data_IF_285414104819
#
_entry.id   IF_285414104819
#
_cell.length_a   1.000
_cell.length_b   1.000
_cell.length_c   1.000
_cell.angle_alpha   90.00
_cell.angle_beta   90.00
_cell.angle_gamma   90.00
#
_symmetry.space_group_name_H-M   'P 1'
#
loop_
_entity.id
_entity.type
_entity.pdbx_description
1 polymer ?
#
# COMPACT_ATOMS: atom_id res chain seq x y z
N UNK A 1 -38.73 -42.10 12.47
CA UNK A 1 -36.96 -42.03 11.71
C UNK A 1 -36.63 -40.55 11.85
N UNK A 2 -35.43 -40.65 13.04
CA UNK A 2 -34.96 -39.38 12.51
C UNK A 2 -33.80 -39.76 11.52
N UNK A 3 -33.38 -38.84 11.08
CA UNK A 3 -32.44 -38.74 9.78
C UNK A 3 -31.66 -37.46 10.60
N UNK A 4 -30.51 -38.24 10.35
CA UNK A 4 -28.68 -37.82 10.70
C UNK A 4 -28.87 -36.61 10.26
N UNK A 5 -28.99 -35.02 10.77
CA UNK A 5 -28.93 -33.78 10.21
C UNK A 5 -27.98 -33.64 11.32
N UNK A 6 -26.75 -33.46 10.18
CA UNK A 6 -25.51 -32.50 10.78
C UNK A 6 -26.23 -30.91 11.24
N UNK A 7 -26.33 -30.82 12.46
CA UNK A 7 -26.54 -29.86 13.31
C UNK A 7 -25.22 -28.27 12.97
N UNK A 8 -24.30 -29.26 12.69
CA UNK A 8 -23.23 -27.53 12.30
C UNK A 8 -23.13 -27.85 11.21
N UNK A 9 -23.41 -28.26 10.17
CA UNK A 9 -23.67 -27.96 8.96
C UNK A 9 -24.64 -27.12 7.92
N UNK A 10 -24.60 -25.34 7.70
CA UNK A 10 -25.47 -24.30 7.47
C UNK A 10 -26.30 -25.04 5.92
N UNK A 11 -25.36 -25.84 5.52
CA UNK A 11 -26.29 -26.54 4.04
C UNK A 11 -27.19 -27.30 3.95
N UNK A 12 -26.95 -28.14 5.46
CA UNK A 12 -27.91 -29.18 5.57
C UNK A 12 -29.04 -29.16 6.50
N UNK A 13 -28.95 -28.24 7.20
CA UNK A 13 -29.64 -27.91 8.46
C UNK A 13 -30.75 -26.92 7.92
N UNK A 14 -32.19 -27.80 7.42
CA UNK A 14 -33.83 -27.23 7.48
C UNK A 14 -33.92 -26.37 8.30
N UNK A 15 -35.09 -25.25 7.69
CA UNK A 15 -35.79 -24.68 8.70
C UNK A 15 -37.51 -25.23 8.89
N UNK A 16 -38.11 -24.96 10.01
CA UNK A 16 -39.53 -25.35 9.84
C UNK A 16 -39.80 -24.20 9.43
N UNK A 17 -41.45 -24.45 9.20
CA UNK A 17 -42.36 -23.50 8.36
C UNK A 17 -42.69 -22.25 9.18
N UNK A 18 -42.52 -20.97 8.81
CA UNK A 18 -42.52 -20.11 9.52
C UNK A 18 -41.28 -19.49 10.46
N UNK A 19 -40.48 -20.48 10.63
CA UNK A 19 -39.20 -20.04 11.73
C UNK A 19 -38.07 -19.63 11.04
N UNK A 20 -37.37 -18.97 11.43
CA UNK A 20 -35.79 -18.71 10.53
C UNK A 20 -34.96 -19.93 10.96
N UNK A 21 -33.71 -20.09 10.20
CA UNK A 21 -32.62 -21.09 9.97
C UNK A 21 -32.11 -21.18 11.29
N UNK A 22 -32.49 -22.40 12.20
CA UNK A 22 -31.67 -22.25 13.50
C UNK A 22 -30.10 -22.30 13.59
N UNK A 23 -29.45 -21.81 14.63
CA UNK A 23 -28.34 -21.46 14.87
C UNK A 23 -27.36 -22.50 14.50
N UNK A 24 -26.06 -23.00 13.37
CA UNK A 24 -24.88 -23.52 13.30
C UNK A 24 -23.82 -23.24 13.73
N UNK A 25 -23.99 -21.84 14.82
CA UNK A 25 -22.68 -21.48 15.44
C UNK A 25 -23.05 -21.41 16.78
N UNK A 26 -21.91 -21.67 17.40
CA UNK A 26 -22.00 -21.03 19.35
C UNK A 26 -22.78 -19.76 19.52
N UNK A 27 -23.98 -19.17 19.81
CA UNK A 27 -24.14 -17.86 19.75
C UNK A 27 -24.05 -18.01 21.57
N UNK A 28 -23.75 -16.84 21.70
CA UNK A 28 -23.67 -15.66 23.03
C UNK A 28 -24.86 -16.52 23.83
N UNK A 29 -24.67 -16.42 25.25
CA UNK A 29 -25.49 -17.06 26.31
C UNK A 29 -27.17 -15.90 26.19
N UNK A 30 -28.14 -16.42 26.54
CA UNK A 30 -29.33 -15.58 26.55
C UNK A 30 -29.23 -13.99 27.35
N UNK A 31 -29.73 -13.18 26.67
CA UNK A 31 -29.36 -11.62 27.27
C UNK A 31 -28.08 -11.14 26.74
N UNK A 32 -27.56 -11.70 25.99
CA UNK A 32 -26.25 -10.60 24.89
C UNK A 32 -27.06 -10.08 23.91
N UNK A 33 -26.48 -8.70 24.34
CA UNK A 33 -26.90 -7.43 23.08
C UNK A 33 -25.92 -7.43 22.12
N UNK A 34 -26.30 -8.11 20.75
CA UNK A 34 -25.57 -7.86 20.08
C UNK A 34 -25.37 -6.66 19.08
N UNK A 35 -24.07 -5.85 18.63
CA UNK A 35 -23.86 -4.82 17.93
C UNK A 35 -22.60 -4.33 19.01
N UNK A 36 -22.29 -2.67 17.74
CA UNK A 36 -21.15 -2.38 18.67
C UNK A 36 -22.12 -1.49 19.50
N UNK A 37 -21.39 -1.17 20.93
CA UNK A 37 -21.83 -0.04 21.52
C UNK A 37 -21.10 1.17 21.24
N UNK A 38 -22.00 1.80 21.27
CA UNK A 38 -21.39 3.51 21.04
C UNK A 38 -20.55 4.00 22.07
N UNK A 39 -19.46 3.98 22.10
CA UNK A 39 -17.95 4.14 22.99
C UNK A 39 -18.09 5.99 22.97
N UNK A 40 -19.11 6.70 23.75
CA UNK A 40 -18.62 7.88 24.32
C UNK A 40 -17.19 8.17 24.92
N UNK A 41 -16.63 9.20 24.10
CA UNK A 41 -15.65 9.64 24.74
C UNK A 41 -15.47 10.29 26.20
N UNK A 42 -14.01 9.98 26.88
CA UNK A 42 -14.39 10.43 28.06
C UNK A 42 -14.45 11.92 28.49
N UNK A 43 -14.01 12.52 27.19
CA UNK A 43 -14.04 14.18 27.26
C UNK A 43 -15.51 14.78 26.52
N UNK A 44 -15.74 15.61 26.87
CA UNK A 44 -17.29 16.30 26.37
C UNK A 44 -16.97 17.91 25.76
N UNK A 45 -17.16 17.81 25.07
CA UNK A 45 -17.31 19.41 24.51
C UNK A 45 -16.86 20.49 25.56
N UNK A 46 -17.24 20.74 26.63
CA UNK A 46 -16.78 21.70 27.33
C UNK A 46 -15.04 21.12 28.35
N UNK A 47 -14.88 20.27 28.15
CA UNK A 47 -13.89 19.92 28.73
C UNK A 47 -12.80 19.95 28.21
N UNK A 48 -13.04 19.86 26.45
CA UNK A 48 -11.69 20.26 25.52
C UNK A 48 -11.99 21.81 25.18
N UNK A 49 -12.98 22.59 25.25
CA UNK A 49 -12.47 24.01 24.93
C UNK A 49 -12.10 24.81 25.70
N UNK A 50 -12.27 23.68 27.18
CA UNK A 50 -11.45 24.89 28.41
C UNK A 50 -9.95 23.94 28.94
N UNK A 51 -9.40 23.02 28.52
CA UNK A 51 -8.49 22.50 28.77
C UNK A 51 -7.87 22.07 27.54
N UNK A 52 -6.42 23.13 27.72
CA UNK A 52 -5.63 22.64 26.19
C UNK A 52 -4.33 21.86 27.09
N UNK A 53 -4.36 20.19 26.38
CA UNK A 53 -3.45 19.49 26.81
C UNK A 53 -1.86 19.86 26.09
N UNK A 54 -1.11 20.22 27.15
CA UNK A 54 0.06 20.48 26.22
C UNK A 54 0.33 19.16 25.67
N UNK A 55 1.52 18.94 24.84
CA UNK A 55 2.14 17.64 23.90
C UNK A 55 2.80 16.61 24.99
N UNK A 56 2.73 15.82 25.70
CA UNK A 56 3.34 14.70 26.31
C UNK A 56 4.38 14.18 25.38
N UNK A 57 5.68 14.03 25.33
CA UNK A 57 6.45 13.34 24.40
C UNK A 57 5.82 11.90 24.56
N UNK A 58 5.28 11.31 23.29
CA UNK A 58 5.06 9.87 23.51
C UNK A 58 6.25 8.84 23.97
N UNK A 59 5.43 7.97 24.85
CA UNK A 59 6.29 6.64 25.29
C UNK A 59 7.30 6.15 24.11
N UNK A 60 8.69 7.01 24.45
CA UNK A 60 9.89 5.92 23.04
C UNK A 60 9.07 4.37 22.87
N UNK A 61 8.69 4.39 21.52
CA UNK A 61 8.03 2.82 20.91
C UNK A 61 9.49 1.78 21.42
N UNK A 62 9.22 1.06 21.83
CA UNK A 62 10.31 -0.37 22.02
C UNK A 62 11.08 -0.40 20.58
N UNK A 63 12.41 -0.50 20.12
CA UNK A 63 12.76 -1.16 18.92
C UNK A 63 12.39 -2.21 18.56
N UNK A 64 11.97 -2.53 16.81
CA UNK A 64 11.68 -3.62 16.14
C UNK A 64 12.31 -4.65 16.34
N UNK A 65 11.98 -5.91 16.57
CA UNK A 65 13.14 -7.10 16.83
C UNK A 65 13.64 -7.06 15.38
N UNK A 66 15.34 -7.76 15.73
CA UNK A 66 15.67 -7.52 14.69
C UNK A 66 15.61 -9.70 14.70
N UNK A 67 15.24 -10.10 13.51
CA UNK A 67 15.00 -11.07 12.35
C UNK A 67 16.37 -11.84 11.97
N UNK A 68 17.09 -10.90 11.61
CA UNK A 68 18.50 -11.06 10.44
C UNK A 68 19.16 -11.58 12.01
N UNK A 69 19.27 -11.04 13.06
CA UNK A 69 20.19 -11.38 14.68
C UNK A 69 19.46 -12.62 15.08
N UNK A 70 18.16 -12.38 15.27
CA UNK A 70 17.78 -13.55 15.77
C UNK A 70 18.06 -14.62 14.88
N UNK A 71 17.72 -14.97 13.52
CA UNK A 71 17.90 -16.11 12.67
C UNK A 71 19.42 -16.60 12.51
N UNK A 72 20.31 -15.69 12.59
CA UNK A 72 22.04 -16.13 12.36
C UNK A 72 22.03 -16.83 14.16
N UNK A 73 21.48 -16.05 15.26
CA UNK A 73 21.64 -16.88 16.66
C UNK A 73 20.64 -18.42 16.50
N UNK A 74 19.69 -18.00 15.95
CA UNK A 74 19.39 -19.58 15.79
C UNK A 74 19.96 -20.39 15.53
N UNK A 75 20.49 -20.33 14.17
CA UNK A 75 21.38 -21.12 13.51
C UNK A 75 22.61 -21.53 14.06
N UNK A 76 23.16 -20.74 14.83
CA UNK A 76 24.49 -21.43 15.76
C UNK A 76 24.09 -22.46 16.83
N UNK A 77 22.56 -22.16 17.07
CA UNK A 77 22.08 -23.37 17.96
C UNK A 77 21.85 -24.43 17.45
N UNK A 78 21.46 -24.35 16.27
CA UNK A 78 21.35 -26.17 14.99
C UNK A 78 19.35 -25.88 15.08
N UNK A 79 18.84 -24.55 15.12
CA UNK A 79 17.44 -24.92 15.46
C UNK A 79 17.63 -24.20 13.98
N UNK A 80 16.59 -25.82 13.23
CA UNK A 80 16.31 -25.48 11.90
C UNK A 80 15.09 -25.73 11.55
N UNK A 81 14.46 -26.02 12.20
CA UNK A 81 12.96 -26.65 11.78
C UNK A 81 11.71 -25.21 12.39
N UNK A 82 10.71 -24.76 11.77
CA UNK A 82 9.87 -23.57 11.40
C UNK A 82 9.30 -23.69 12.96
N UNK A 83 9.05 -24.90 13.56
CA UNK A 83 8.01 -24.52 15.35
C UNK A 83 9.10 -24.27 16.27
N UNK A 84 10.06 -24.96 16.16
CA UNK A 84 11.37 -24.34 17.42
C UNK A 84 12.23 -23.18 17.13
N UNK A 85 11.74 -22.55 15.78
CA UNK A 85 13.00 -21.34 15.75
C UNK A 85 11.59 -20.25 15.91
N UNK A 86 10.08 -20.63 16.21
CA UNK A 86 8.89 -19.68 16.46
C UNK A 86 9.39 -19.87 18.23
N UNK A 87 9.61 -20.88 19.05
CA UNK A 87 10.10 -20.87 20.33
C UNK A 87 11.16 -19.85 20.70
N UNK A 88 12.07 -20.59 19.74
CA UNK A 88 13.54 -19.56 19.95
C UNK A 88 13.57 -18.08 19.79
N UNK A 89 12.80 -17.83 19.22
CA UNK A 89 12.08 -16.24 18.48
C UNK A 89 11.49 -15.74 20.40
N UNK A 90 10.53 -16.66 20.83
CA UNK A 90 9.88 -16.42 22.29
C UNK A 90 11.27 -16.14 23.41
N UNK A 91 12.20 -16.77 23.42
CA UNK A 91 12.68 -17.18 24.67
C UNK A 91 13.92 -16.05 24.35
N UNK A 92 14.42 -15.67 22.91
CA UNK A 92 15.69 -14.60 22.68
C UNK A 92 14.86 -13.32 22.19
N UNK A 93 15.19 -12.33 22.92
CA UNK A 93 14.28 -11.01 22.64
C UNK A 93 16.22 -10.31 22.24
N UNK A 94 16.42 -10.20 20.36
CA UNK A 94 17.19 -9.22 20.03
C UNK A 94 16.29 -8.07 19.35
N UNK A 95 16.60 -6.60 19.31
CA UNK A 95 16.22 -5.32 19.05
C UNK A 95 16.97 -4.99 18.17
N UNK A 96 16.45 -3.69 17.22
CA UNK A 96 17.46 -3.34 16.48
C UNK A 96 17.96 -1.81 17.24
N UNK A 97 19.27 -2.21 17.32
CA UNK A 97 19.32 -0.74 17.74
C UNK A 97 19.29 0.38 16.91
N UNK A 98 19.08 1.01 17.48
CA UNK A 98 18.44 2.41 16.91
C UNK A 98 19.76 2.97 16.61
N UNK A 99 19.65 3.05 14.76
CA UNK A 99 21.13 3.40 14.69
C UNK A 99 21.11 4.68 14.85
N UNK A 100 22.09 5.25 16.56
CA UNK A 100 22.12 6.92 16.07
C UNK A 100 22.82 7.50 15.37
N UNK A 101 23.12 6.97 14.29
CA UNK A 101 23.98 7.57 13.21
C UNK A 101 22.90 8.34 12.39
N UNK A 102 23.61 9.15 11.87
CA UNK A 102 23.17 10.46 11.39
C UNK A 102 22.03 11.52 11.86
N UNK A 103 20.97 10.89 12.59
CA UNK A 103 19.79 11.79 13.30
C UNK A 103 20.02 12.41 14.24
N UNK A 104 20.84 11.56 15.48
CA UNK A 104 21.09 12.64 16.58
C UNK A 104 22.11 13.48 16.63
N UNK A 105 22.63 13.25 15.92
CA UNK A 105 23.88 14.57 15.52
C UNK A 105 24.02 15.73 14.95
N UNK A 106 22.69 15.67 14.03
CA UNK A 106 21.64 16.77 13.67
C UNK A 106 21.19 16.73 15.32
N UNK A 107 21.83 18.01 16.04
CA UNK A 107 22.03 18.73 16.82
C UNK A 107 20.59 18.97 16.92
N UNK A 108 19.45 19.29 17.33
CA UNK A 108 18.53 20.11 18.01
C UNK A 108 18.92 21.73 18.10
N UNK A 109 19.38 22.47 16.56
CA UNK A 109 19.72 23.79 16.44
C UNK A 109 18.56 24.26 16.55
N UNK A 110 19.13 25.23 18.17
CA UNK A 110 17.98 25.79 19.00
C UNK A 110 17.61 26.72 17.84
N UNK A 111 16.58 26.98 16.97
CA UNK A 111 15.77 27.50 16.07
C UNK A 111 15.63 29.19 16.88
N UNK A 112 16.83 30.42 16.27
CA UNK A 112 16.75 31.58 16.92
C UNK A 112 15.27 32.13 16.84
N UNK A 113 14.97 32.63 17.48
CA UNK A 113 14.12 33.31 18.09
C UNK A 113 12.85 34.51 16.79
N UNK A 114 14.09 34.98 15.91
CA UNK A 114 13.44 35.78 15.24
C UNK A 114 13.66 34.97 13.75
N UNK A 115 13.79 33.33 13.68
CA UNK A 115 13.55 32.81 12.37
C UNK A 115 12.09 32.36 12.23
N UNK A 116 11.53 32.96 11.70
CA UNK A 116 9.91 32.71 10.51
C UNK A 116 10.29 31.39 9.88
N UNK A 117 9.18 30.77 10.57
CA UNK A 117 8.96 29.92 9.88
C UNK A 117 7.68 29.38 8.78
N UNK A 118 8.28 28.61 7.73
CA UNK A 118 7.11 28.53 6.47
C UNK A 118 7.58 29.22 5.15
N UNK A 119 6.81 29.44 4.21
CA UNK A 119 6.98 29.47 2.58
C UNK A 119 6.87 31.14 2.41
N UNK A 120 7.26 32.32 2.25
CA UNK A 120 7.40 33.91 1.79
C UNK A 120 5.58 33.64 1.00
N UNK A 121 4.91 34.70 1.03
CA UNK A 121 3.73 34.31 0.36
C UNK A 121 4.66 34.84 -1.13
N UNK A 122 4.16 33.68 -2.38
CA UNK A 122 4.22 33.74 -3.50
C UNK A 122 4.62 35.69 -4.12
N UNK A 123 5.20 35.97 -4.79
CA UNK A 123 5.05 37.43 -5.03
C UNK A 123 4.27 37.31 -5.90
N UNK A 124 2.98 37.94 -6.14
CA UNK A 124 2.19 38.46 -7.09
C UNK A 124 3.36 38.44 -8.53
N UNK A 125 2.32 37.65 -9.58
CA UNK A 125 3.12 37.84 -10.81
C UNK A 125 3.29 39.13 -11.42
N UNK A 126 4.34 39.42 -11.84
CA UNK A 126 3.86 40.87 -12.34
C UNK A 126 3.47 41.18 -13.51
N UNK A 127 2.81 42.27 -13.31
CA UNK A 127 1.57 42.60 -14.51
C UNK A 127 2.03 42.84 -15.44
N UNK A 128 3.00 43.89 -15.67
CA UNK A 128 3.71 44.07 -17.21
C UNK A 128 3.80 42.65 -18.27
N UNK A 129 4.46 41.82 -17.23
CA UNK A 129 5.03 40.56 -18.01
C UNK A 129 3.80 40.17 -18.53
N UNK A 130 2.74 40.04 -17.82
CA UNK A 130 1.32 39.32 -18.37
C UNK A 130 0.72 40.47 -19.52
N UNK A 131 0.91 41.91 -19.52
CA UNK A 131 0.11 42.83 -20.28
C UNK A 131 1.06 42.87 -21.61
N UNK A 132 2.65 42.58 -21.90
CA UNK A 132 3.45 42.04 -22.70
C UNK A 132 3.53 40.80 -23.37
N UNK A 133 2.81 40.11 -22.80
CA UNK A 133 2.73 38.50 -23.62
C UNK A 133 4.22 37.82 -22.67
N UNK A 134 5.28 38.38 -21.65
CA UNK A 134 6.24 38.03 -22.06
C UNK A 134 5.90 36.43 -21.60
N UNK A 135 5.10 36.32 -20.51
CA UNK A 135 5.53 34.28 -20.34
C UNK A 135 4.96 33.49 -21.33
N UNK A 136 4.17 33.76 -21.90
CA UNK A 136 4.13 33.47 -23.35
C UNK A 136 5.08 33.05 -24.70
N UNK A 137 5.89 34.17 -24.97
CA UNK A 137 6.31 34.43 -25.79
C UNK A 137 8.18 33.46 -25.27
N UNK A 138 8.12 32.94 -23.91
CA UNK A 138 9.35 32.46 -23.02
C UNK A 138 8.95 31.20 -22.96
N UNK A 139 7.68 30.54 -23.06
CA UNK A 139 7.11 29.33 -23.20
C UNK A 139 7.66 29.02 -24.23
N UNK A 140 6.91 29.76 -25.37
CA UNK A 140 7.23 29.42 -27.01
C UNK A 140 8.56 28.98 -27.09
N UNK A 141 9.50 30.11 -26.94
CA UNK A 141 10.85 29.70 -26.84
C UNK A 141 11.42 28.61 -26.64
N UNK A 142 11.20 28.04 -25.19
CA UNK A 142 11.59 27.32 -24.28
C UNK A 142 11.42 26.18 -25.19
N UNK A 143 10.10 26.12 -25.84
CA UNK A 143 9.39 24.80 -26.51
C UNK A 143 9.93 24.61 -27.93
N UNK A 144 10.11 25.68 -28.32
CA UNK A 144 11.43 25.81 -29.25
C UNK A 144 12.72 24.98 -29.59
N UNK A 145 13.34 25.51 -28.36
CA UNK A 145 14.78 24.72 -27.72
C UNK A 145 14.60 23.80 -27.71
N UNK A 146 13.23 22.83 -27.11
CA UNK A 146 13.31 21.63 -26.66
C UNK A 146 13.73 20.79 -27.44
N UNK A 147 12.28 21.25 -28.83
CA UNK A 147 12.22 19.98 -30.38
C UNK A 147 13.24 20.38 -30.87
N UNK A 148 14.23 21.42 -30.73
CA UNK A 148 15.67 21.27 -31.38
C UNK A 148 16.39 20.61 -30.57
N UNK A 149 16.69 20.49 -30.01
CA UNK A 149 17.84 19.76 -28.94
C UNK A 149 16.86 18.46 -28.77
N UNK A 150 15.84 17.78 -28.96
CA UNK A 150 15.07 16.51 -29.26
C UNK A 150 15.61 16.06 -30.56
N UNK A 151 15.41 17.01 -31.69
CA UNK A 151 15.60 16.72 -32.94
C UNK A 151 17.37 15.93 -33.23
N UNK A 152 18.28 16.98 -32.77
CA UNK A 152 19.57 17.04 -32.80
C UNK A 152 20.31 15.29 -31.59
N UNK A 153 19.58 15.60 -30.94
CA UNK A 153 19.61 14.52 -29.97
C UNK A 153 19.51 12.93 -30.86
N UNK A 154 18.32 13.40 -31.30
CA UNK A 154 17.71 11.87 -31.96
C UNK A 154 18.66 11.31 -33.38
N UNK A 155 19.45 12.83 -34.23
CA UNK A 155 20.35 12.12 -34.93
C UNK A 155 21.95 11.60 -34.43
N UNK A 156 22.27 12.14 -33.47
CA UNK A 156 23.16 11.56 -33.10
C UNK A 156 22.65 10.02 -32.62
N UNK A 157 21.74 9.44 -32.06
CA UNK A 157 20.98 8.01 -31.50
C UNK A 157 21.33 8.02 -30.10
N UNK A 158 20.90 9.53 -29.76
CA UNK A 158 20.43 9.28 -28.14
C UNK A 158 19.23 10.17 -27.84
N UNK A 159 18.75 9.57 -27.22
CA UNK A 159 17.49 9.83 -26.45
C UNK A 159 17.05 11.02 -25.29
N UNK A 160 16.95 11.74 -25.36
CA UNK A 160 15.87 12.61 -24.18
C UNK A 160 16.27 11.72 -22.68
N UNK A 161 16.46 12.57 -21.26
CA UNK A 161 16.51 11.28 -20.07
C UNK A 161 14.79 11.73 -20.26
N UNK A 162 14.32 10.55 -19.82
CA UNK A 162 12.96 10.59 -19.31
C UNK A 162 12.87 10.88 -17.90
N UNK A 163 11.79 11.42 -17.99
CA UNK A 163 11.18 11.93 -16.83
C UNK A 163 11.48 10.03 -15.46
N UNK A 164 12.06 10.47 -14.31
CA UNK A 164 11.73 9.47 -13.18
C UNK A 164 10.29 9.11 -12.89
N UNK A 165 10.43 7.16 -13.20
CA UNK A 165 8.91 6.91 -13.30
C UNK A 165 8.65 7.49 -11.60
N UNK A 166 7.20 6.89 -11.91
CA UNK A 166 6.61 6.94 -10.64
C UNK A 166 6.01 5.70 -9.63
N UNK A 167 6.34 5.21 -8.52
CA UNK A 167 6.12 3.79 -8.08
C UNK A 167 4.80 3.73 -8.52
N UNK A 168 4.06 4.42 -8.95
CA UNK A 168 2.36 3.79 -9.17
C UNK A 168 2.68 3.48 -10.61
N UNK A 169 3.67 4.09 -11.91
CA UNK A 169 4.42 3.34 -13.37
C UNK A 169 4.95 2.12 -13.32
N UNK A 170 5.64 2.13 -12.15
CA UNK A 170 6.80 0.96 -12.00
C UNK A 170 5.71 -0.12 -11.29
N UNK A 171 4.41 -0.32 -10.76
CA UNK A 171 3.79 -1.20 -10.06
C UNK A 171 3.04 -2.01 -11.85
N UNK A 172 2.67 -0.97 -12.30
CA UNK A 172 1.76 -0.67 -13.46
C UNK A 172 2.41 -1.81 -14.92
N UNK A 173 3.72 -1.47 -14.84
CA UNK A 173 4.52 -2.00 -15.80
C UNK A 173 5.07 -3.46 -15.13
N UNK A 174 5.26 -3.55 -13.81
CA UNK A 174 5.32 -4.91 -13.61
C UNK A 174 4.14 -6.12 -13.51
N UNK A 175 2.89 -5.29 -13.07
CA UNK A 175 1.62 -6.12 -13.44
C UNK A 175 1.78 -6.76 -14.89
N UNK A 176 1.59 -5.73 -15.77
CA UNK A 176 1.69 -6.27 -17.32
C UNK A 176 2.77 -7.05 -17.52
N UNK A 177 4.04 -7.19 -17.08
CA UNK A 177 5.15 -7.98 -17.10
C UNK A 177 4.38 -9.65 -16.85
N UNK A 178 4.10 -9.16 -15.36
CA UNK A 178 3.60 -10.87 -14.98
C UNK A 178 2.19 -11.12 -15.75
N UNK A 179 1.24 -10.28 -16.21
CA UNK A 179 0.65 -11.20 -17.21
C UNK A 179 0.50 -11.68 -17.95
N UNK A 180 1.55 -10.89 -18.98
CA UNK A 180 2.46 -11.33 -19.69
C UNK A 180 2.99 -13.06 -19.76
N UNK A 181 3.48 -12.95 -18.41
CA UNK A 181 4.24 -14.41 -18.38
C UNK A 181 3.46 -15.24 -17.96
N UNK A 182 2.25 -14.99 -17.27
CA UNK A 182 1.16 -15.94 -17.45
C UNK A 182 -0.02 -16.52 -18.86
N UNK A 183 0.35 -16.05 -19.71
CA UNK A 183 -0.28 -15.92 -20.86
C UNK A 183 0.16 -17.17 -21.72
N UNK A 184 1.70 -17.21 -21.66
CA UNK A 184 2.42 -18.25 -22.37
C UNK A 184 1.93 -19.41 -22.10
N UNK A 185 1.18 -20.01 -21.73
CA UNK A 185 0.33 -21.11 -21.36
C UNK A 185 -0.86 -21.01 -22.61
N UNK A 186 -0.35 -22.01 -24.07
CA UNK A 186 -1.28 -21.84 -25.10
C UNK A 186 -2.66 -22.61 -24.35
N UNK A 187 -3.43 -21.21 -24.06
CA UNK A 187 -4.97 -21.62 -23.70
C UNK A 187 -5.70 -21.46 -25.24
N UNK A 188 -5.74 -22.43 -25.43
CA UNK A 188 -7.08 -22.77 -26.83
C UNK A 188 -7.96 -21.77 -26.68
N UNK A 189 -8.28 -21.01 -27.89
CA UNK A 189 -8.81 -19.99 -27.72
C UNK A 189 -10.09 -20.33 -27.60
N UNK A 190 -10.94 -19.73 -27.18
CA UNK A 190 -12.71 -19.80 -27.00
C UNK A 190 -13.14 -20.23 -28.17
N UNK A 191 -13.59 -21.72 -28.02
CA UNK A 191 -14.54 -22.33 -28.64
C UNK A 191 -16.06 -23.20 -28.23
N UNK A 192 -16.78 -22.88 -28.95
CA UNK A 192 -18.23 -23.28 -28.39
C UNK A 192 -17.94 -24.98 -28.29
N UNK A 193 -18.88 -25.47 -27.01
CA UNK A 193 -18.76 -27.41 -27.37
C UNK A 193 -19.42 -27.76 -28.60
N UNK A 194 -19.93 -27.45 -29.27
CA UNK A 194 -20.35 -27.74 -30.81
C UNK A 194 -19.45 -27.40 -31.94
N UNK A 195 -18.66 -26.69 -32.02
CA UNK A 195 -17.57 -26.28 -33.11
C UNK A 195 -16.17 -27.07 -32.27
N UNK A 196 -15.91 -27.47 -31.52
CA UNK A 196 -15.05 -27.98 -31.11
C UNK A 196 -14.02 -28.64 -31.81
N UNK A 197 -14.85 -29.73 -32.54
CA UNK A 197 -14.16 -30.73 -33.89
C UNK A 197 -14.20 -29.97 -35.15
N UNK A 198 -14.75 -28.60 -35.50
CA UNK A 198 -14.97 -28.04 -37.25
C UNK A 198 -13.70 -27.29 -37.48
N UNK A 199 -12.78 -27.89 -38.04
CA UNK A 199 -11.69 -27.36 -38.19
C UNK A 199 -12.06 -25.91 -39.17
N UNK A 200 -10.85 -24.55 -39.10
CA UNK A 200 -11.22 -23.53 -39.93
C UNK A 200 -10.99 -23.41 -41.01
N UNK A 201 -11.83 -22.87 -41.81
CA UNK A 201 -12.29 -22.77 -42.95
C UNK A 201 -10.79 -21.96 -43.89
N UNK A 202 -10.16 -20.77 -42.78
CA UNK A 202 -9.40 -19.80 -43.79
C UNK A 202 -8.16 -19.79 -42.30
N UNK A 203 -7.01 -19.53 -42.13
CA UNK A 203 -6.12 -19.82 -41.70
C UNK A 203 -5.52 -18.21 -41.17
N UNK A 204 -6.60 -17.41 -40.29
CA UNK A 204 -5.72 -15.77 -40.04
C UNK A 204 -4.73 -15.83 -39.30
N UNK A 205 -3.48 -16.03 -39.05
CA UNK A 205 -2.74 -16.22 -38.33
C UNK A 205 -2.31 -14.67 -38.21
N UNK A 206 -2.55 -13.91 -37.05
CA UNK A 206 -2.21 -13.44 -36.33
C UNK A 206 -0.79 -13.80 -35.76
N UNK A 207 0.44 -13.31 -36.18
CA UNK A 207 1.55 -13.41 -35.34
C UNK A 207 1.58 -12.30 -33.98
#
# INVERSE_FOLDING_TARGET
MEKIINKKNQLLVKDDVGRAKPATRDLPPDGFTFGKADRRDQENAGIVTSSWKMHEQSRPKDPERDFKKLNKMSIKEGVVDARTLKGFREDHDARIEPTIGDRSRRRQQSVPEHLAFGKPNRPSTPINGIIANYYGETAHQEIVEKYALSHELRKQGKALAKPKETKAHEKAVEFIKMKQTTTTEDKPQFKLKRFQNVDPRISTNRK
#
